data_IF_373305174513
#
_entry.id   IF_373305174513
#
_cell.length_a   1.000
_cell.length_b   1.000
_cell.length_c   1.000
_cell.angle_alpha   90.00
_cell.angle_beta   90.00
_cell.angle_gamma   90.00
#
_symmetry.space_group_name_H-M   'P 1'
#
loop_
_entity.id
_entity.type
_entity.pdbx_description
1 polymer ?
#
# COMPACT_ATOMS: atom_id res chain seq x y z
N UNK A 1 -7.05 -18.57 0.22
CA UNK A 1 -7.09 -17.61 -0.47
C UNK A 1 -7.50 -16.17 0.25
N UNK A 2 -6.20 -15.09 -0.12
CA UNK A 2 -5.83 -13.83 0.31
C UNK A 2 -7.43 -13.07 -0.44
N UNK A 3 -8.53 -12.38 -0.13
CA UNK A 3 -9.34 -11.63 -0.62
C UNK A 3 -9.13 -10.32 0.49
N UNK A 4 -9.73 -9.33 -0.43
CA UNK A 4 -9.39 -7.75 0.47
C UNK A 4 -10.95 -7.70 0.61
N UNK A 5 -10.72 -6.64 1.73
CA UNK A 5 -12.53 -6.11 1.82
C UNK A 5 -12.65 -5.23 1.15
N UNK A 6 -11.58 -4.58 0.65
CA UNK A 6 -11.80 -3.34 -0.78
C UNK A 6 -12.63 -4.05 -2.03
N UNK A 7 -11.80 -4.94 -2.07
CA UNK A 7 -12.47 -5.86 -3.40
C UNK A 7 -13.95 -6.15 -3.19
N UNK A 8 -13.77 -6.71 -1.97
CA UNK A 8 -15.23 -7.34 -1.77
C UNK A 8 -16.08 -5.82 -2.11
N UNK A 9 -16.16 -5.07 -1.41
CA UNK A 9 -16.73 -3.81 -1.19
C UNK A 9 -17.27 -3.07 -2.99
N UNK A 10 -15.53 -3.60 -3.83
CA UNK A 10 -16.57 -2.63 -5.49
C UNK A 10 -17.88 -3.65 -5.96
N UNK A 11 -17.95 -5.15 -5.11
CA UNK A 11 -19.19 -5.88 -5.59
C UNK A 11 -20.16 -5.99 -4.90
N UNK A 12 -19.94 -5.78 -3.88
CA UNK A 12 -21.14 -5.76 -2.82
C UNK A 12 -20.89 -4.57 -1.92
N UNK A 13 -22.27 -3.94 -1.42
CA UNK A 13 -22.07 -3.23 -0.62
C UNK A 13 -22.16 -3.68 1.18
N UNK A 14 -20.80 -3.48 1.61
CA UNK A 14 -20.27 -4.28 2.79
C UNK A 14 -20.70 -3.13 3.90
N UNK A 15 -21.67 -3.18 4.82
CA UNK A 15 -21.86 -2.44 6.07
C UNK A 15 -21.91 -2.82 7.57
N UNK A 16 -21.28 -4.18 7.56
CA UNK A 16 -20.89 -4.85 8.41
C UNK A 16 -19.87 -4.55 8.60
N UNK A 17 -18.91 -5.03 10.32
CA UNK A 17 -17.38 -4.86 10.74
C UNK A 17 -17.15 -6.03 9.76
N UNK A 18 -15.61 -5.54 9.84
CA UNK A 18 -14.35 -7.04 8.88
C UNK A 18 -14.76 -8.65 10.31
N UNK A 19 -14.77 -8.54 11.12
CA UNK A 19 -15.47 -9.52 12.44
C UNK A 19 -16.54 -9.84 12.25
N UNK A 20 -17.79 -9.21 11.70
CA UNK A 20 -19.20 -9.72 11.47
C UNK A 20 -19.05 -10.29 9.90
N UNK A 21 -18.35 -10.01 9.18
CA UNK A 21 -18.19 -10.39 7.54
C UNK A 21 -17.82 -12.01 7.96
N UNK A 22 -16.86 -11.73 8.61
CA UNK A 22 -15.77 -13.01 9.26
C UNK A 22 -16.70 -14.26 9.95
N UNK A 23 -17.75 -13.77 11.09
CA UNK A 23 -18.48 -15.06 11.46
C UNK A 23 -19.73 -15.11 10.69
N UNK A 24 -20.31 -14.49 9.07
CA UNK A 24 -20.97 -14.76 8.29
C UNK A 24 -20.45 -15.37 7.29
N UNK A 25 -18.82 -15.54 7.20
CA UNK A 25 -18.67 -16.69 6.01
C UNK A 25 -18.21 -17.80 6.73
N UNK A 26 -18.16 -18.25 7.94
CA UNK A 26 -17.85 -19.49 8.81
C UNK A 26 -19.19 -19.67 8.63
N UNK A 27 -20.42 -19.28 9.20
CA UNK A 27 -21.80 -19.47 8.92
C UNK A 27 -22.24 -20.27 7.65
N UNK A 28 -21.79 -19.51 7.01
CA UNK A 28 -21.72 -19.90 4.81
C UNK A 28 -21.19 -21.20 4.63
N UNK A 29 -19.92 -21.34 5.48
CA UNK A 29 -19.28 -22.89 5.26
C UNK A 29 -17.76 -21.79 4.95
N UNK A 30 -17.91 -21.00 5.31
CA UNK A 30 -16.02 -21.18 4.42
C UNK A 30 -15.25 -20.96 6.08
N UNK A 31 -13.88 -21.52 5.96
CA UNK A 31 -12.85 -21.15 6.80
C UNK A 31 -11.97 -19.53 6.48
N UNK A 32 -12.49 -18.98 7.56
CA UNK A 32 -11.03 -18.24 7.13
C UNK A 32 -10.04 -18.73 8.60
N UNK A 33 -8.95 -18.80 7.88
CA UNK A 33 -7.61 -19.15 8.70
C UNK A 33 -7.09 -17.84 9.67
N UNK A 34 -7.20 -16.92 8.87
CA UNK A 34 -6.53 -15.69 9.11
C UNK A 34 -7.76 -14.06 8.69
N UNK A 35 -7.76 -13.36 9.99
CA UNK A 35 -8.22 -11.70 9.36
C UNK A 35 -7.24 -10.90 10.24
N UNK A 36 -6.70 -10.09 9.07
CA UNK A 36 -5.62 -9.36 9.62
C UNK A 36 -5.57 -8.09 9.07
N UNK A 37 -5.51 -6.49 9.74
CA UNK A 37 -5.54 -5.61 8.75
C UNK A 37 -4.06 -5.02 8.22
N UNK A 38 -3.60 -4.70 6.41
CA UNK A 38 -2.32 -4.85 6.38
C UNK A 38 -2.12 -3.46 6.67
N UNK A 39 -0.95 -3.89 7.06
CA UNK A 39 -0.19 -2.32 7.81
C UNK A 39 -0.30 -1.84 9.61
N UNK A 40 -0.96 -3.11 9.96
CA UNK A 40 -1.20 -2.63 11.41
C UNK A 40 -0.25 -2.57 12.19
N UNK A 41 1.00 -2.75 11.99
CA UNK A 41 2.02 -2.47 12.93
C UNK A 41 2.93 -1.25 12.65
N UNK A 42 2.71 -0.74 11.33
CA UNK A 42 3.01 1.06 11.59
C UNK A 42 1.70 2.22 11.41
N UNK A 43 2.10 3.25 12.02
CA UNK A 43 0.93 3.91 12.03
C UNK A 43 1.99 5.35 12.17
N UNK A 44 0.95 6.58 12.19
CA UNK A 44 1.23 8.39 11.82
C UNK A 44 1.88 8.43 11.29
N UNK A 45 2.03 7.84 9.44
CA UNK A 45 2.36 8.27 8.31
C UNK A 45 1.85 8.73 7.92
N UNK A 46 2.19 10.30 7.50
CA UNK A 46 1.12 11.21 6.51
C UNK A 46 2.15 11.46 5.46
N UNK A 47 1.42 12.00 4.45
CA UNK A 47 1.98 12.48 3.47
C UNK A 47 2.37 14.29 3.41
N UNK A 48 3.77 14.29 2.97
CA UNK A 48 4.78 15.77 3.18
C UNK A 48 5.64 16.07 1.69
N UNK A 49 5.30 17.39 1.63
CA UNK A 49 5.86 18.03 0.86
C UNK A 49 7.36 18.48 1.41
N UNK A 50 8.17 18.29 0.47
CA UNK A 50 9.86 19.17 0.87
C UNK A 50 9.85 20.25 0.04
N UNK A 51 9.65 21.56 1.08
CA UNK A 51 9.51 22.81 0.65
C UNK A 51 11.15 23.12 0.06
N UNK A 52 11.58 22.88 1.21
CA UNK A 52 13.45 22.96 0.61
C UNK A 52 14.22 21.47 1.02
N UNK A 53 15.55 21.64 0.48
CA UNK A 53 16.77 20.48 0.07
C UNK A 53 17.72 21.29 0.21
N UNK A 54 18.32 21.00 1.54
CA UNK A 54 19.60 22.01 1.90
C UNK A 54 20.84 20.44 1.90
N UNK A 55 22.17 20.06 0.71
CA UNK A 55 23.56 19.78 1.45
C UNK A 55 23.81 19.95 2.34
N UNK A 56 23.91 18.99 3.35
CA UNK A 56 25.10 19.15 4.29
C UNK A 56 25.99 18.42 4.07
N UNK A 57 27.07 19.38 3.83
CA UNK A 57 28.54 19.59 3.38
C UNK A 57 29.14 18.18 3.80
N UNK A 58 30.09 17.86 3.15
CA UNK A 58 30.83 15.96 3.47
C UNK A 58 30.36 15.00 3.70
N UNK A 59 28.93 15.04 3.39
CA UNK A 59 28.16 13.67 3.84
C UNK A 59 27.24 13.63 2.57
N UNK A 60 26.48 12.76 2.54
CA UNK A 60 25.53 12.72 1.51
C UNK A 60 24.06 12.84 2.15
N UNK A 61 24.12 13.51 3.30
CA UNK A 61 22.75 13.75 4.18
C UNK A 61 21.99 15.28 3.53
N UNK A 62 20.75 15.42 3.71
CA UNK A 62 20.64 16.85 3.29
C UNK A 62 19.43 17.08 4.70
N UNK A 63 19.49 18.73 4.70
CA UNK A 63 18.34 18.90 5.92
C UNK A 63 17.01 19.47 5.13
N UNK A 64 15.79 18.64 5.06
CA UNK A 64 15.03 18.70 4.53
C UNK A 64 13.90 19.66 5.23
N UNK A 65 13.26 20.69 5.09
CA UNK A 65 11.84 21.55 5.46
C UNK A 65 10.73 20.71 4.94
N UNK A 66 9.53 19.76 5.73
CA UNK A 66 9.07 19.65 5.20
C UNK A 66 7.47 19.80 5.31
N UNK A 67 6.44 20.45 5.02
CA UNK A 67 5.53 20.27 5.05
C UNK A 67 4.47 19.40 5.16
N UNK A 68 3.77 18.94 6.32
CA UNK A 68 3.26 17.85 6.32
C UNK A 68 1.57 18.63 7.35
N UNK A 69 0.85 19.37 5.64
CA UNK A 69 -0.08 19.59 6.50
C UNK A 69 -0.67 20.20 7.86
N UNK A 70 -1.73 19.59 7.82
CA UNK A 70 -1.98 19.90 9.51
C UNK A 70 -1.05 19.91 11.00
N UNK A 71 -0.15 18.92 10.13
CA UNK A 71 1.08 18.64 11.56
C UNK A 71 2.10 19.86 11.28
N UNK A 72 1.93 20.46 10.39
CA UNK A 72 2.87 21.83 10.52
C UNK A 72 3.96 21.33 9.49
N UNK A 73 5.09 22.45 9.41
CA UNK A 73 6.23 22.37 8.84
C UNK A 73 7.58 21.51 9.62
N UNK A 74 7.96 20.61 9.70
CA UNK A 74 9.10 19.84 10.68
C UNK A 74 10.72 20.09 9.47
N UNK A 75 11.92 20.14 9.82
CA UNK A 75 12.99 19.60 10.22
C UNK A 75 13.43 18.56 9.71
N UNK A 76 13.73 17.88 9.02
CA UNK A 76 14.00 16.22 8.45
C UNK A 76 14.96 16.37 8.29
N UNK A 77 16.35 15.53 8.49
CA UNK A 77 17.19 15.04 8.23
C UNK A 77 17.40 13.74 7.15
N UNK A 78 17.69 13.66 6.02
CA UNK A 78 17.20 12.64 4.84
C UNK A 78 18.74 12.66 4.29
N UNK A 79 18.93 11.20 4.12
CA UNK A 79 19.93 10.25 3.26
C UNK A 79 19.77 9.82 1.69
N UNK A 80 18.48 9.96 1.62
CA UNK A 80 17.79 9.04 0.53
C UNK A 80 18.50 10.04 -1.25
N UNK A 81 18.99 9.66 -2.09
CA UNK A 81 19.59 9.89 -2.96
C UNK A 81 18.07 10.88 -4.54
N UNK A 82 17.28 10.18 -3.85
CA UNK A 82 16.06 11.13 -4.62
C UNK A 82 14.62 11.89 -3.83
N UNK A 83 15.19 12.56 -2.58
CA UNK A 83 14.92 13.64 -2.11
C UNK A 83 15.05 14.72 -2.49
N UNK A 84 13.94 15.42 -3.25
CA UNK A 84 14.10 17.22 -3.60
C UNK A 84 13.00 18.10 -3.21
N UNK A 85 13.24 19.09 -3.30
CA UNK A 85 12.67 20.36 -3.12
C UNK A 85 11.12 19.84 -4.13
N UNK A 86 10.39 20.20 -3.47
CA UNK A 86 9.14 20.14 -4.56
C UNK A 86 7.85 18.73 -4.56
N UNK A 87 9.17 17.35 -3.91
CA UNK A 87 8.66 15.97 -4.21
C UNK A 87 7.56 16.24 -3.16
N UNK A 88 6.73 14.73 -3.04
CA UNK A 88 5.71 14.63 -1.77
C UNK A 88 6.41 12.92 -1.56
N UNK A 89 6.34 13.02 -0.43
CA UNK A 89 7.12 11.68 0.03
C UNK A 89 6.44 11.43 1.82
N UNK A 90 6.26 9.92 1.99
CA UNK A 90 6.02 9.68 3.39
C UNK A 90 6.43 10.30 4.61
N UNK A 91 6.04 10.49 5.05
CA UNK A 91 6.66 10.88 6.09
C UNK A 91 6.41 10.44 7.40
N UNK A 92 6.56 9.91 8.19
CA UNK A 92 6.73 9.20 10.18
C UNK A 92 7.14 10.30 10.44
N UNK A 93 6.06 10.84 11.54
CA UNK A 93 6.21 11.65 12.21
C UNK A 93 6.70 11.13 13.76
N UNK A 94 7.33 11.90 14.54
CA UNK A 94 7.55 11.30 15.56
C UNK A 94 6.51 10.79 16.83
N UNK A 95 6.68 9.64 17.00
CA UNK A 95 6.22 8.35 18.10
C UNK A 95 5.35 7.71 16.69
N UNK A 96 5.53 7.93 15.40
CA UNK A 96 5.16 7.10 14.65
C UNK A 96 5.52 5.60 14.61
N UNK A 97 5.11 4.46 13.69
CA UNK A 97 6.12 3.35 13.81
C UNK A 97 6.16 2.68 12.63
N UNK A 98 7.66 2.15 12.06
CA UNK A 98 7.56 1.99 10.61
C UNK A 98 8.80 0.66 11.12
N UNK A 99 8.31 -0.14 9.72
CA UNK A 99 9.31 -1.07 9.60
C UNK A 99 10.81 -0.77 9.74
N UNK A 100 11.95 -1.45 10.72
CA UNK A 100 13.17 -1.48 10.39
C UNK A 100 13.73 -2.38 9.45
N UNK A 101 14.63 -1.60 8.62
CA UNK A 101 15.13 -1.92 7.54
C UNK A 101 16.51 -2.55 7.53
N UNK A 102 16.93 -3.77 7.54
CA UNK A 102 18.55 -4.37 7.33
C UNK A 102 19.27 -2.84 6.63
N UNK A 103 20.82 -3.00 6.52
CA UNK A 103 21.39 -2.28 5.56
C UNK A 103 21.16 -2.41 4.21
N UNK A 104 20.77 -3.80 4.02
CA UNK A 104 20.44 -3.37 2.19
C UNK A 104 19.32 -3.07 1.82
N UNK A 105 18.45 -2.13 2.60
CA UNK A 105 16.94 -1.74 2.55
C UNK A 105 16.26 -2.17 2.13
N UNK A 106 16.59 -3.85 2.12
CA UNK A 106 15.06 -4.64 1.45
C UNK A 106 14.63 -5.57 2.37
N UNK A 107 15.60 -5.85 4.00
CA UNK A 107 15.00 -6.65 4.29
C UNK A 107 14.32 -6.24 5.42
N UNK A 108 13.06 -6.48 5.97
CA UNK A 108 12.45 -6.10 7.22
C UNK A 108 13.05 -6.93 8.47
N UNK A 109 13.46 -6.22 9.53
CA UNK A 109 14.03 -6.80 10.63
C UNK A 109 13.70 -6.41 12.16
N UNK A 110 12.28 -5.89 11.84
CA UNK A 110 11.02 -5.94 12.91
C UNK A 110 10.49 -4.42 12.98
N UNK A 111 10.15 -3.98 14.17
CA UNK A 111 9.39 -2.34 13.72
C UNK A 111 10.32 -1.56 14.59
N UNK A 112 10.16 -0.40 14.42
CA UNK A 112 10.47 0.91 15.17
C UNK A 112 9.97 1.89 15.29
N UNK A 113 9.89 2.31 16.24
CA UNK A 113 9.45 4.19 16.13
C UNK A 113 10.47 5.71 16.54
N UNK A 114 9.77 6.33 15.50
CA UNK A 114 10.36 7.66 15.27
C UNK A 114 10.40 8.43 16.26
N UNK A 115 11.93 8.46 16.68
CA UNK A 115 12.02 9.60 17.67
C UNK A 115 13.06 10.60 17.13
N UNK A 116 12.36 12.08 17.63
CA UNK A 116 13.21 13.03 17.79
C UNK A 116 14.92 12.42 17.81
N UNK A 117 15.59 12.88 16.56
CA UNK A 117 16.84 12.43 16.44
C UNK A 117 18.16 13.91 16.38
N UNK A 118 19.30 13.59 16.40
CA UNK A 118 20.27 14.65 15.76
C UNK A 118 21.04 14.04 14.96
N UNK A 119 21.07 14.32 14.00
CA UNK A 119 22.19 13.69 12.83
C UNK A 119 23.15 15.33 12.55
N UNK A 120 24.40 14.89 13.04
CA UNK A 120 25.38 15.90 11.85
C UNK A 120 25.69 17.24 12.43
N UNK A 121 25.10 17.72 14.07
CA UNK A 121 24.53 18.78 14.45
C UNK A 121 23.27 19.18 13.95
N UNK A 122 22.29 18.61 13.17
CA UNK A 122 20.70 19.01 12.71
C UNK A 122 19.83 18.22 13.07
N UNK A 123 19.11 18.87 13.47
CA UNK A 123 17.62 17.97 14.90
C UNK A 123 16.98 17.67 13.39
N UNK A 124 16.37 16.06 13.70
CA UNK A 124 15.62 15.97 12.90
C UNK A 124 14.30 15.07 13.73
N UNK A 125 12.94 16.02 13.11
CA UNK A 125 11.49 16.06 13.71
C UNK A 125 10.85 14.80 13.17
N UNK A 126 11.15 13.60 12.91
CA UNK A 126 10.63 12.77 11.65
C UNK A 126 11.65 12.23 10.69
N UNK A 127 10.79 11.12 10.00
CA UNK A 127 11.63 10.67 8.82
C UNK A 127 10.76 10.34 7.58
N UNK A 128 11.56 10.50 6.71
CA UNK A 128 10.91 10.22 5.20
C UNK A 128 11.30 9.22 4.73
N UNK A 129 10.60 8.24 4.52
CA UNK A 129 10.16 6.73 4.37
C UNK A 129 10.45 6.04 2.72
N UNK A 130 10.59 4.80 2.99
CA UNK A 130 10.95 3.98 1.28
C UNK A 130 9.77 2.93 1.38
N UNK A 131 9.34 2.62 0.34
CA UNK A 131 8.48 1.52 0.59
C UNK A 131 8.49 0.09 1.38
N UNK A 132 9.91 0.26 1.35
CA UNK A 132 10.27 -0.72 2.28
C UNK A 132 9.98 -0.84 3.63
N UNK A 133 10.24 0.65 4.21
CA UNK A 133 9.91 0.68 5.32
C UNK A 133 8.49 0.68 6.28
N UNK A 134 7.63 0.75 4.97
CA UNK A 134 5.85 0.82 4.69
C UNK A 134 5.88 -0.59 4.77
N UNK A 135 6.59 -1.45 4.14
CA UNK A 135 6.15 -2.86 4.57
C UNK A 135 5.75 -2.72 2.94
N UNK A 136 5.79 -2.19 1.75
CA UNK A 136 5.32 -2.17 0.52
C UNK A 136 6.33 -2.71 -0.42
N UNK A 137 5.98 -3.46 -1.30
CA UNK A 137 6.57 -4.09 -2.78
C UNK A 137 6.07 -3.31 -3.94
N UNK A 138 6.94 -3.60 -5.48
CA UNK A 138 6.46 -3.17 -5.76
C UNK A 138 5.42 -3.37 -6.63
N UNK A 139 4.92 -4.60 -6.02
CA UNK A 139 3.66 -5.24 -7.04
C UNK A 139 2.76 -5.15 -6.32
N UNK A 140 2.88 -3.92 -4.82
CA UNK A 140 1.69 -3.76 -3.92
C UNK A 140 1.16 -2.29 -4.37
N UNK A 141 2.47 -1.82 -4.65
CA UNK A 141 2.41 -0.21 -4.80
C UNK A 141 3.66 -0.01 -5.94
N UNK A 142 3.31 0.70 -7.30
CA UNK A 142 4.23 1.43 -8.04
C UNK A 142 5.42 2.23 -7.70
N UNK A 143 6.66 1.75 -7.88
CA UNK A 143 7.93 2.98 -7.36
C UNK A 143 8.40 2.47 -5.33
N UNK A 144 7.44 1.24 -4.99
CA UNK A 144 7.85 0.79 -3.95
C UNK A 144 9.36 -0.02 -3.67
N UNK A 145 9.51 -0.53 -4.60
CA UNK A 145 11.08 -1.32 -4.75
C UNK A 145 11.96 -0.38 -5.19
N UNK A 146 12.03 0.43 -5.36
CA UNK A 146 12.85 1.65 -5.56
C UNK A 146 13.60 1.86 -4.14
N UNK A 147 15.09 1.63 -4.35
CA UNK A 147 16.43 2.05 -3.21
C UNK A 147 16.16 3.79 -2.91
N UNK A 148 15.28 3.72 -2.19
CA UNK A 148 15.55 5.37 -1.86
C UNK A 148 13.91 5.80 -1.05
N UNK A 149 13.13 7.43 -1.62
CA UNK A 149 12.20 7.28 -0.82
C UNK A 149 11.21 6.93 -1.96
N UNK A 150 9.75 6.29 -1.21
CA UNK A 150 8.58 6.45 -1.71
C UNK A 150 8.15 7.85 -2.61
N UNK A 151 7.78 7.87 -3.88
CA UNK A 151 6.76 9.24 -4.02
C UNK A 151 5.59 8.78 -3.86
N UNK A 152 5.12 9.90 -3.78
CA UNK A 152 3.80 10.17 -3.69
C UNK A 152 2.85 10.51 -4.79
N UNK A 153 1.71 10.38 -5.26
CA UNK A 153 1.02 10.90 -6.13
C UNK A 153 1.39 12.69 -5.91
N UNK A 154 1.60 13.42 -7.08
CA UNK A 154 1.16 14.69 -7.07
C UNK A 154 -0.02 15.47 -6.55
N UNK A 155 -1.19 15.07 -6.52
CA UNK A 155 -2.55 15.45 -6.12
C UNK A 155 -3.01 14.87 -4.72
N UNK A 156 -1.91 14.27 -4.36
CA UNK A 156 -1.97 13.75 -2.78
C UNK A 156 -2.07 14.84 -1.97
N UNK A 157 -3.22 14.77 -0.80
CA UNK A 157 -3.31 15.82 0.27
C UNK A 157 -2.17 16.04 1.15
N UNK A 158 -1.79 17.20 0.96
CA UNK A 158 -0.73 17.05 2.45
C UNK A 158 -1.30 16.81 3.89
N UNK A 159 -0.63 16.06 5.04
CA UNK A 159 -0.93 15.72 5.79
C UNK A 159 -1.93 14.78 6.25
N UNK A 160 -2.22 14.18 4.96
CA UNK A 160 -3.08 12.37 4.50
C UNK A 160 -2.59 11.21 5.24
N UNK A 161 -3.16 10.64 5.51
CA UNK A 161 -2.65 9.20 5.96
C UNK A 161 -2.45 8.27 4.87
N UNK A 162 -0.88 8.18 4.77
CA UNK A 162 -0.15 7.06 3.86
C UNK A 162 -1.27 5.98 3.21
N UNK A 163 -1.37 5.11 4.49
CA UNK A 163 -1.84 4.01 4.12
C UNK A 163 -3.13 3.95 3.57
N UNK A 164 -3.85 5.05 3.30
CA UNK A 164 -5.40 5.22 3.09
C UNK A 164 -5.02 5.43 1.38
N UNK A 165 -3.57 5.77 0.96
CA UNK A 165 -2.99 5.97 -0.28
C UNK A 165 -2.83 4.46 -0.79
N UNK A 166 -2.27 4.09 -0.07
CA UNK A 166 -1.53 3.27 -0.33
C UNK A 166 -2.20 1.53 -0.46
N UNK A 167 -3.22 1.67 -0.14
CA UNK A 167 -3.95 0.56 0.08
C UNK A 167 -3.59 -0.44 1.66
N UNK A 168 -2.31 0.35 2.46
CA UNK A 168 -2.31 -0.40 3.90
C UNK A 168 -3.31 -0.26 4.76
N UNK A 169 -4.49 0.34 4.97
CA UNK A 169 -5.89 0.40 5.72
C UNK A 169 -6.81 -0.88 5.47
N UNK A 170 -6.38 -1.58 4.55
CA UNK A 170 -7.41 -2.65 4.45
C UNK A 170 -7.32 -3.46 4.91
N UNK A 171 -8.13 -4.58 4.94
CA UNK A 171 -8.52 -5.77 5.83
C UNK A 171 -8.37 -7.23 4.75
N UNK A 172 -7.45 -8.12 5.45
CA UNK A 172 -7.38 -9.51 4.54
C UNK A 172 -8.08 -10.46 5.15
N UNK A 173 -8.58 -11.07 4.58
CA UNK A 173 -9.09 -12.67 5.01
C UNK A 173 -8.83 -13.51 4.19
N UNK A 174 -7.89 -14.36 4.82
CA UNK A 174 -7.06 -15.46 4.48
C UNK A 174 -8.18 -16.96 4.32
N UNK A 175 -9.16 -17.18 3.40
CA UNK A 175 -9.91 -18.33 2.93
C UNK A 175 -9.54 -19.79 2.22
N UNK A 176 -9.68 -20.62 3.02
CA UNK A 176 -9.70 -21.45 2.91
C UNK A 176 -10.50 -22.62 2.29
N UNK A 177 -10.14 -22.77 0.53
CA UNK A 177 -11.16 -22.93 0.06
C UNK A 177 -11.25 -24.65 -0.31
N UNK A 178 -12.56 -25.26 -0.01
CA UNK A 178 -12.90 -26.51 -0.49
C UNK A 178 -13.16 -27.27 -2.09
N UNK A 179 -11.96 -28.31 -2.04
CA UNK A 179 -12.26 -28.73 -3.63
C UNK A 179 -13.51 -28.76 -4.17
N UNK A 180 -14.42 -28.92 -3.46
CA UNK A 180 -16.02 -28.66 -3.95
C UNK A 180 -16.39 -27.57 -4.45
N UNK A 181 -15.83 -26.49 -3.99
CA UNK A 181 -16.39 -25.09 -4.43
C UNK A 181 -15.14 -24.13 -5.62
N UNK A 182 -15.39 -24.66 -6.41
CA UNK A 182 -13.76 -24.11 -7.83
C UNK A 182 -14.56 -22.72 -7.66
N UNK A 183 -16.12 -22.95 -7.59
CA UNK A 183 -17.10 -21.38 -8.25
C UNK A 183 -16.29 -20.30 -7.70
N UNK A 184 -15.72 -20.44 -6.10
CA UNK A 184 -15.30 -19.19 -5.02
C UNK A 184 -14.28 -19.00 -5.31
N UNK A 185 -13.19 -19.66 -6.28
CA UNK A 185 -11.56 -19.38 -6.27
C UNK A 185 -11.33 -18.16 -7.58
N UNK A 186 -12.23 -17.17 -6.82
CA UNK A 186 -12.32 -15.83 -7.23
C UNK A 186 -12.53 -15.19 -6.34
N UNK A 187 -12.77 -13.59 -6.77
CA UNK A 187 -13.31 -12.74 -5.56
C UNK A 187 -14.59 -12.42 -6.27
N UNK A 188 -14.81 -12.90 -7.23
CA UNK A 188 -16.19 -12.61 -7.83
C UNK A 188 -16.84 -13.42 -7.32
N UNK A 189 -16.52 -14.89 -7.08
CA UNK A 189 -16.86 -15.95 -6.52
C UNK A 189 -17.43 -15.76 -5.14
N UNK A 190 -16.72 -15.43 -4.22
CA UNK A 190 -16.38 -15.10 -2.57
C UNK A 190 -17.50 -13.68 -3.00
N UNK A 191 -17.45 -12.44 -3.43
CA UNK A 191 -18.47 -11.98 -3.54
C UNK A 191 -19.94 -12.23 -3.79
N UNK A 192 -20.08 -13.24 -4.74
CA UNK A 192 -21.49 -14.02 -4.77
C UNK A 192 -22.07 -14.33 -3.40
N UNK A 193 -21.35 -15.17 -2.84
CA UNK A 193 -21.95 -15.77 -1.34
C UNK A 193 -21.74 -14.80 -0.45
N UNK A 194 -20.80 -13.31 -0.44
CA UNK A 194 -21.24 -12.62 0.30
C UNK A 194 -22.44 -11.49 0.39
N UNK A 195 -22.69 -11.73 -1.16
CA UNK A 195 -24.01 -10.96 -1.18
C UNK A 195 -25.26 -11.53 -1.18
N UNK A 196 -25.41 -13.14 -1.36
CA UNK A 196 -26.25 -13.75 -0.82
C UNK A 196 -26.32 -13.93 0.84
N UNK A 197 -25.06 -14.14 1.42
CA UNK A 197 -25.13 -14.01 2.81
C UNK A 197 -25.48 -12.52 3.98
N UNK A 198 -24.86 -11.52 2.70
CA UNK A 198 -25.85 -9.90 3.67
C UNK A 198 -26.96 -9.52 2.94
N UNK A 199 -27.70 -10.41 1.91
CA UNK A 199 -28.98 -10.40 1.02
C UNK A 199 -28.91 -8.71 0.75
N UNK A 200 -27.89 -8.68 -0.05
CA UNK A 200 -27.30 -7.43 -0.49
C UNK A 200 -27.34 -7.83 -2.60
N UNK A 201 -27.43 -6.64 -2.96
CA UNK A 201 -27.14 -6.99 -4.49
C UNK A 201 -25.60 -6.70 -5.13
N UNK A 202 -25.69 -8.08 -5.74
CA UNK A 202 -23.94 -8.25 -6.54
C UNK A 202 -23.91 -7.32 -8.03
N UNK A 203 -23.15 -6.10 -7.75
CA UNK A 203 -22.59 -5.55 -8.78
C UNK A 203 -21.77 -5.94 -9.47
N UNK A 204 -22.25 -6.39 -10.79
CA UNK A 204 -21.00 -6.95 -11.69
C UNK A 204 -20.61 -5.98 -12.54
N UNK A 205 -19.14 -6.69 -12.97
CA UNK A 205 -18.12 -5.04 -13.15
C UNK A 205 -18.97 -4.88 -14.99
N UNK A 206 -18.36 -3.74 -15.50
CA UNK A 206 -18.63 -3.37 -16.91
C UNK A 206 -17.93 -4.34 -17.54
N UNK A 207 -18.27 -5.21 -18.97
CA UNK A 207 -17.55 -5.65 -19.84
C UNK A 207 -17.34 -4.74 -20.98
N UNK A 208 -18.07 -3.52 -20.67
CA UNK A 208 -17.48 -2.67 -21.96
C UNK A 208 -16.67 -1.92 -22.06
N UNK A 209 -15.85 -2.09 -23.11
CA UNK A 209 -14.37 -1.71 -23.66
C UNK A 209 -14.35 -1.02 -24.84
N UNK A 210 -13.36 0.07 -25.39
CA UNK A 210 -13.43 0.33 -25.94
C UNK A 210 -12.07 -0.01 -26.95
N UNK A 211 -12.05 -0.57 -28.30
CA UNK A 211 -11.28 -0.93 -28.97
C UNK A 211 -10.21 0.23 -29.51
N UNK A 212 -8.98 -0.29 -29.16
CA UNK A 212 -7.62 0.87 -29.76
C UNK A 212 -7.45 -0.26 -30.65
N UNK A 213 -7.21 1.09 -31.68
CA UNK A 213 -6.31 0.09 -32.87
C UNK A 213 -4.55 -0.29 -32.39
N UNK A 214 -4.70 -1.53 -32.07
CA UNK A 214 -3.68 -2.39 -31.91
C UNK A 214 -2.72 -2.19 -33.39
N UNK A 215 -1.54 -1.80 -32.83
CA UNK A 215 -0.48 -1.52 -34.04
C UNK A 215 0.03 -2.95 -34.11
N UNK A 216 -0.37 -3.34 -35.19
CA UNK A 216 0.10 -4.99 -35.51
C UNK A 216 0.94 -5.64 -34.91
N UNK A 217 0.14 -6.50 -34.07
CA UNK A 217 1.31 -7.96 -33.80
C UNK A 217 1.03 -8.47 -34.61
N UNK A 218 3.42 -8.79 -34.63
CA UNK A 218 3.61 -9.55 -35.57
C UNK A 218 2.88 -11.15 -35.38
N UNK A 219 2.36 -11.67 -36.97
CA UNK A 219 1.81 -13.20 -36.79
C UNK A 219 2.93 -14.51 -35.85
N UNK A 220 4.06 -13.68 -35.97
CA UNK A 220 4.82 -14.97 -35.45
C UNK A 220 4.71 -14.83 -33.83
N UNK A 221 4.53 -13.50 -33.20
CA UNK A 221 4.19 -14.05 -32.20
C UNK A 221 2.47 -14.53 -31.38
N UNK A 222 1.34 -14.61 -32.79
CA UNK A 222 0.31 -15.34 -32.88
C UNK A 222 0.43 -16.82 -32.80
N UNK A 223 1.26 -17.24 -33.77
CA UNK A 223 2.15 -18.79 -34.27
C UNK A 223 2.32 -19.15 -33.05
N UNK A 224 3.48 -18.55 -32.28
CA UNK A 224 4.18 -19.03 -31.01
C UNK A 224 2.92 -19.66 -29.92
N UNK A 225 2.62 -19.03 -29.72
CA UNK A 225 1.05 -19.22 -29.14
C UNK A 225 0.53 -20.81 -29.11
N UNK A 226 0.09 -20.96 -30.25
CA UNK A 226 -0.50 -22.33 -30.52
C UNK A 226 0.38 -23.28 -30.69
N UNK A 227 1.95 -22.99 -31.10
CA UNK A 227 2.83 -24.43 -30.75
C UNK A 227 3.18 -24.72 -29.11
N UNK A 228 2.56 -24.35 -27.81
CA UNK A 228 2.98 -24.81 -26.85
C UNK A 228 2.01 -25.37 -25.98
N UNK A 229 0.47 -25.16 -26.98
CA UNK A 229 -0.48 -26.09 -26.60
C UNK A 229 -0.83 -27.85 -26.57
#
# INVERSE_FOLDING_TARGET
MLVPLSWLKEYVDIDVTPQELEKKLFDGGFEVEELYQVGHDIDKIVVGLVETCEPIPETHLHVCQVNAGEYGTMQICCGADNVQAGGKYPVALVGATVYATAKDHKTIEGVMTIKKGKLRGFESYGMLCSGTELGLTEDMYPGAGYNGLLEMPADAQLGADVKAITGLDDWMFDISLTANRPDCQSILGIAREVSAMLEKPLKMPSTDYTETEVKKLSLIHISRAHETA
#
